data_IF_955380834464
#
_entry.id   IF_955380834464
#
_cell.length_a   1.000
_cell.length_b   1.000
_cell.length_c   1.000
_cell.angle_alpha   90.00
_cell.angle_beta   90.00
_cell.angle_gamma   90.00
#
_symmetry.space_group_name_H-M   'P 1'
#
loop_
_entity.id
_entity.type
_entity.pdbx_description
1 polymer ?
#
# COMPACT_ATOMS: atom_id res chain seq x y z
N UNK A 1 25.42 -6.45 40.29
CA UNK A 1 23.90 -6.04 40.67
C UNK A 1 23.21 -6.97 41.23
N UNK A 2 22.22 -7.24 42.26
CA UNK A 2 21.62 -8.09 42.24
C UNK A 2 19.85 -7.56 41.68
N UNK A 3 19.42 -8.86 41.35
CA UNK A 3 18.74 -9.48 40.57
C UNK A 3 17.24 -8.63 40.81
N UNK A 4 17.07 -8.42 42.02
CA UNK A 4 16.08 -8.05 42.86
C UNK A 4 15.89 -6.65 43.28
N UNK A 5 16.64 -5.64 43.18
CA UNK A 5 15.93 -4.36 42.73
C UNK A 5 15.84 -3.28 41.46
N UNK A 6 15.50 -4.12 40.74
CA UNK A 6 14.53 -3.68 39.21
C UNK A 6 13.71 -4.61 38.82
N UNK A 7 13.23 -5.46 39.34
CA UNK A 7 12.36 -6.29 38.75
C UNK A 7 11.14 -5.28 38.13
N UNK A 8 10.55 -4.08 38.46
CA UNK A 8 9.65 -3.35 38.02
C UNK A 8 9.88 -3.22 36.41
N UNK A 9 11.23 -2.65 35.77
CA UNK A 9 12.27 -2.05 34.64
C UNK A 9 12.19 -3.86 34.18
N UNK A 10 12.37 -4.68 34.84
CA UNK A 10 12.20 -6.16 33.92
C UNK A 10 10.84 -6.56 33.56
N UNK A 11 9.68 -6.32 34.23
CA UNK A 11 8.43 -5.99 33.86
C UNK A 11 8.23 -5.48 32.87
N UNK A 12 8.40 -4.29 32.09
CA UNK A 12 8.50 -3.33 31.43
C UNK A 12 9.26 -4.05 30.09
N UNK A 13 10.55 -4.71 30.91
CA UNK A 13 10.72 -4.99 29.42
C UNK A 13 10.14 -6.68 28.65
N UNK A 14 9.59 -7.28 29.50
CA UNK A 14 8.67 -8.35 29.37
C UNK A 14 7.44 -7.83 28.62
N UNK A 15 7.17 -6.73 28.89
CA UNK A 15 5.84 -6.06 27.78
C UNK A 15 6.13 -5.35 26.97
N UNK A 16 7.64 -4.71 26.56
CA UNK A 16 7.97 -4.57 25.37
C UNK A 16 8.23 -5.78 24.61
N UNK A 17 8.52 -6.57 25.08
CA UNK A 17 9.44 -7.81 24.10
C UNK A 17 8.03 -8.33 23.39
N UNK A 18 6.82 -8.52 24.14
CA UNK A 18 5.33 -8.79 23.81
C UNK A 18 4.16 -8.09 22.72
N UNK A 19 4.74 -6.83 22.74
CA UNK A 19 3.54 -6.11 22.34
C UNK A 19 4.32 -4.95 21.68
N UNK A 20 5.61 -4.23 21.85
CA UNK A 20 6.41 -3.55 20.98
C UNK A 20 7.74 -4.08 20.92
N UNK A 21 7.94 -5.21 19.71
CA UNK A 21 9.03 -5.26 19.19
C UNK A 21 10.19 -4.48 18.89
N UNK A 22 9.96 -3.26 18.19
CA UNK A 22 10.77 -2.30 17.65
C UNK A 22 11.40 -1.19 18.70
N UNK A 23 11.22 -1.87 19.82
CA UNK A 23 11.73 -0.37 21.41
C UNK A 23 13.25 -1.02 21.91
N UNK A 24 14.36 -1.05 21.09
CA UNK A 24 15.49 -0.78 22.26
C UNK A 24 15.51 -0.79 23.42
N UNK A 25 14.75 -1.53 24.40
CA UNK A 25 14.90 -1.46 25.88
C UNK A 25 16.12 -1.47 26.25
N UNK A 26 17.05 -2.14 26.20
CA UNK A 26 18.38 -1.63 26.94
C UNK A 26 19.05 -0.10 26.69
N UNK A 27 18.48 0.60 25.49
CA UNK A 27 19.35 1.84 25.38
C UNK A 27 18.28 2.86 26.15
N UNK A 28 17.22 2.25 26.74
CA UNK A 28 16.50 2.95 27.54
C UNK A 28 16.53 3.32 28.49
N UNK A 29 17.42 2.58 29.46
CA UNK A 29 17.51 1.80 30.88
C UNK A 29 19.30 2.70 31.04
N UNK A 30 19.46 3.54 31.52
CA UNK A 30 20.39 4.37 31.31
C UNK A 30 20.57 4.73 32.87
N UNK A 31 21.64 4.86 33.15
CA UNK A 31 22.14 5.81 34.68
C UNK A 31 21.48 6.33 35.30
N UNK A 32 21.01 7.69 34.85
CA UNK A 32 20.22 7.87 35.46
C UNK A 32 19.03 8.16 35.46
N UNK A 33 18.50 6.76 34.56
CA UNK A 33 16.82 6.22 34.58
C UNK A 33 16.87 5.00 36.05
N UNK A 34 18.27 4.44 36.05
CA UNK A 34 18.38 3.67 37.41
C UNK A 34 18.75 4.24 38.54
N UNK A 35 19.17 5.63 38.68
CA UNK A 35 19.62 6.36 39.91
C UNK A 35 17.89 7.07 40.45
N UNK A 36 16.92 7.55 39.11
CA UNK A 36 15.96 7.93 39.39
C UNK A 36 14.61 7.17 40.29
N UNK A 37 14.67 5.71 39.64
CA UNK A 37 13.93 4.09 39.68
C UNK A 37 14.72 4.07 41.15
N UNK A 38 15.32 4.23 41.69
CA UNK A 38 15.96 3.93 43.03
C UNK A 38 14.69 4.73 43.94
N UNK A 39 15.09 5.87 43.66
CA UNK A 39 14.18 6.80 44.41
C UNK A 39 12.34 6.88 44.61
N UNK A 40 11.76 6.83 43.27
CA UNK A 40 10.97 6.16 43.16
C UNK A 40 10.33 5.51 42.12
N UNK A 41 10.26 3.99 42.34
CA UNK A 41 10.15 3.07 41.34
C UNK A 41 9.10 3.44 40.71
N UNK A 42 7.82 4.03 41.35
CA UNK A 42 6.13 4.29 40.29
C UNK A 42 6.49 5.22 39.33
N UNK A 43 7.22 6.11 39.63
CA UNK A 43 6.83 7.35 39.18
C UNK A 43 8.04 7.11 37.96
N UNK A 44 8.66 6.38 37.93
CA UNK A 44 9.83 6.05 37.04
C UNK A 44 9.30 5.42 35.75
N UNK A 45 8.52 4.53 35.99
CA UNK A 45 7.76 3.05 35.19
C UNK A 45 6.70 4.02 34.60
N UNK A 46 5.92 4.68 35.46
CA UNK A 46 4.67 5.74 35.16
C UNK A 46 5.57 6.75 33.92
N UNK A 47 6.72 7.40 34.22
CA UNK A 47 7.18 8.19 33.23
C UNK A 47 7.71 7.44 31.87
N UNK A 48 8.45 6.50 32.00
CA UNK A 48 9.11 5.57 30.96
C UNK A 48 8.07 4.60 29.99
N UNK A 49 6.78 4.44 30.78
CA UNK A 49 5.66 4.12 29.56
C UNK A 49 4.53 5.44 29.05
N UNK A 50 4.86 6.17 29.51
CA UNK A 50 4.13 7.60 29.16
C UNK A 50 4.92 7.56 27.97
N UNK A 51 6.40 7.92 28.12
CA UNK A 51 7.35 8.38 26.78
C UNK A 51 7.43 7.67 25.35
N UNK A 52 7.04 5.95 25.91
CA UNK A 52 6.35 5.04 24.78
C UNK A 52 5.05 4.63 24.41
N UNK A 53 4.12 6.44 24.84
CA UNK A 53 2.71 5.90 24.86
C UNK A 53 2.04 4.52 25.10
N UNK A 54 2.20 4.25 25.93
CA UNK A 54 1.62 2.92 26.36
C UNK A 54 -0.02 3.78 27.24
N UNK A 55 0.61 4.58 27.46
CA UNK A 55 -0.69 5.50 28.50
C UNK A 55 -1.16 4.78 29.94
N UNK A 56 -0.38 4.63 30.65
CA UNK A 56 -0.13 4.21 32.45
C UNK A 56 -1.37 4.99 32.73
N UNK A 57 -1.60 4.38 33.75
CA UNK A 57 -2.44 4.55 34.67
C UNK A 57 -2.24 3.83 35.69
N UNK A 58 -2.08 4.35 37.28
CA UNK A 58 -2.12 3.86 38.37
C UNK A 58 -3.28 3.14 38.90
N UNK A 59 -3.50 2.19 39.56
CA UNK A 59 -4.01 1.30 40.23
C UNK A 59 -4.04 1.21 41.47
N UNK A 60 -5.06 1.32 42.29
CA UNK A 60 -4.94 1.25 44.03
C UNK A 60 -6.13 -0.34 44.00
N UNK A 61 -6.76 -0.38 43.32
CA UNK A 61 -8.12 -1.51 43.56
C UNK A 61 -8.42 -2.47 42.41
N UNK A 62 -8.47 -3.46 42.83
CA UNK A 62 -8.50 -4.78 41.96
C UNK A 62 -10.10 -4.51 41.21
N UNK A 63 -11.24 -3.82 41.36
CA UNK A 63 -12.40 -3.70 40.78
C UNK A 63 -11.82 -3.39 38.92
N UNK A 64 -11.11 -2.58 39.20
CA UNK A 64 -10.31 -2.57 38.00
C UNK A 64 -10.24 -3.10 36.37
N UNK A 65 -10.17 -4.30 37.17
CA UNK A 65 -10.09 -5.97 36.59
C UNK A 65 -11.01 -6.16 35.66
N UNK A 66 -11.83 -6.08 36.53
CA UNK A 66 -13.87 -6.32 36.23
C UNK A 66 -13.96 -5.34 34.83
N UNK A 67 -13.38 -4.13 34.36
CA UNK A 67 -13.33 -3.49 32.97
C UNK A 67 -12.30 -3.40 32.41
N UNK A 68 -11.22 -3.57 32.99
CA UNK A 68 -9.66 -3.91 32.28
C UNK A 68 -9.58 -5.10 31.81
N UNK A 69 -8.97 -5.60 30.06
CA UNK A 69 -8.49 -6.49 30.25
C UNK A 69 -7.02 -7.03 29.58
N UNK A 70 -6.10 -5.79 29.46
CA UNK A 70 -5.10 -6.02 28.67
C UNK A 70 -3.90 -6.20 30.47
N UNK A 71 -2.39 -5.95 29.66
CA UNK A 71 -1.58 -6.24 30.84
C UNK A 71 -1.16 -5.42 32.05
N UNK A 72 -0.97 -5.80 33.20
CA UNK A 72 -0.91 -4.74 34.23
C UNK A 72 0.33 -5.39 34.91
N UNK A 73 1.17 -4.02 35.24
CA UNK A 73 2.16 -4.19 36.52
C UNK A 73 1.16 -4.32 37.70
N UNK A 74 1.94 -5.55 38.78
CA UNK A 74 1.68 -5.32 40.39
C UNK A 74 2.59 -5.53 41.04
N UNK A 75 2.77 -4.55 42.21
CA UNK A 75 3.84 -4.74 43.41
C UNK A 75 3.49 -5.33 44.14
N UNK A 76 4.41 -6.19 44.45
CA UNK A 76 4.08 -7.84 45.57
C UNK A 76 3.97 -6.91 47.15
N UNK A 77 3.45 -7.26 47.60
CA UNK A 77 4.49 -6.92 49.29
C UNK A 77 5.53 -7.01 49.64
N UNK A 78 6.16 -7.87 49.16
CA UNK A 78 7.54 -8.05 49.29
C UNK A 78 8.22 -7.13 48.50
N UNK A 79 7.84 -6.06 47.88
CA UNK A 79 8.85 -4.83 47.22
C UNK A 79 8.59 -5.63 45.56
N UNK A 80 8.93 -6.70 44.95
CA UNK A 80 9.09 -7.05 43.71
C UNK A 80 7.54 -6.93 42.71
N UNK A 81 8.23 -6.34 42.00
CA UNK A 81 6.98 -6.11 40.65
C UNK A 81 6.97 -7.79 39.68
N UNK A 82 5.45 -7.81 39.33
CA UNK A 82 5.27 -8.84 38.42
C UNK A 82 4.36 -8.58 37.28
N UNK A 83 3.97 -9.22 35.91
CA UNK A 83 3.22 -8.71 34.97
C UNK A 83 1.99 -9.58 35.00
N UNK A 84 1.10 -9.19 35.32
CA UNK A 84 0.06 -9.76 34.55
C UNK A 84 -0.30 -9.72 33.34
N UNK A 85 -0.58 -10.93 32.50
CA UNK A 85 -0.80 -10.61 31.25
C UNK A 85 -1.88 -10.38 30.33
N UNK A 86 -2.68 -11.11 31.50
CA UNK A 86 -4.07 -10.37 31.24
C UNK A 86 -5.16 -10.11 32.40
N UNK A 87 -5.51 -8.82 32.21
CA UNK A 87 -6.31 -8.24 33.61
C UNK A 87 -7.79 -9.18 33.70
N UNK A 88 -8.27 -9.47 32.63
CA UNK A 88 -9.70 -10.35 32.39
C UNK A 88 -9.54 -11.87 33.13
N UNK A 89 -8.57 -12.50 33.48
CA UNK A 89 -8.38 -13.38 34.08
C UNK A 89 -8.36 -13.49 35.67
N UNK A 90 -8.05 -12.26 36.71
CA UNK A 90 -7.39 -11.40 37.39
C UNK A 90 -9.61 -11.17 37.69
N UNK A 91 -10.51 -10.90 36.72
CA UNK A 91 -11.33 -10.82 37.13
C UNK A 91 -12.47 -11.89 37.45
N UNK A 92 -12.28 -12.87 36.35
CA UNK A 92 -12.75 -14.43 36.17
C UNK A 92 -12.56 -15.46 37.38
N UNK A 93 -11.54 -15.38 38.25
CA UNK A 93 -10.99 -15.82 39.29
C UNK A 93 -10.40 -17.40 39.41
N UNK A 94 -10.61 -17.76 37.84
CA UNK A 94 -9.82 -18.78 37.29
C UNK A 94 -8.56 -19.52 37.36
N UNK A 95 -7.76 -18.50 37.82
CA UNK A 95 -6.18 -18.13 37.56
C UNK A 95 -5.70 -17.22 36.51
N UNK A 96 -4.69 -16.45 37.35
CA UNK A 96 -4.16 -15.43 36.37
C UNK A 96 -2.92 -15.80 35.71
N UNK A 97 -2.05 -15.62 34.61
CA UNK A 97 -1.28 -16.01 34.33
C UNK A 97 -0.38 -14.41 34.43
N UNK A 98 0.69 -14.84 35.37
CA UNK A 98 1.67 -13.89 35.47
C UNK A 98 2.96 -14.07 34.88
N UNK A 99 4.16 -13.11 34.78
CA UNK A 99 5.60 -13.17 34.48
C UNK A 99 5.77 -12.71 35.60
N UNK A 100 6.57 -13.60 36.58
CA UNK A 100 7.71 -13.00 37.50
C UNK A 100 9.18 -13.01 36.98
N UNK A 101 9.94 -12.00 36.96
CA UNK A 101 11.28 -11.65 35.97
C UNK A 101 12.11 -12.41 37.34
N UNK A 102 11.83 -12.59 38.89
CA UNK A 102 12.63 -13.03 39.52
C UNK A 102 12.73 -14.69 39.51
N UNK A 103 11.81 -15.42 39.33
CA UNK A 103 11.55 -16.56 39.00
C UNK A 103 12.48 -17.11 37.51
N UNK A 104 11.65 -16.41 36.58
CA UNK A 104 12.82 -16.55 35.07
C UNK A 104 11.38 -15.96 33.80
N UNK A 105 12.14 -16.09 32.92
CA UNK A 105 11.24 -15.37 31.53
C UNK A 105 9.54 -16.21 31.54
N UNK A 106 9.56 -17.40 31.85
CA UNK A 106 8.35 -18.38 31.96
C UNK A 106 7.03 -17.56 32.82
N UNK A 107 5.98 -17.67 32.14
CA UNK A 107 4.78 -17.38 32.33
C UNK A 107 4.36 -18.44 33.59
N UNK A 108 3.68 -18.20 35.32
CA UNK A 108 3.26 -18.87 35.75
C UNK A 108 1.74 -19.03 35.64
N UNK A 109 0.87 -19.93 35.89
CA UNK A 109 -0.37 -19.37 36.47
C UNK A 109 -0.55 -19.85 37.52
N UNK A 110 -1.26 -18.64 38.08
CA UNK A 110 -1.25 -18.52 39.91
C UNK A 110 -2.83 -18.39 39.92
N UNK A 111 -3.08 -18.79 41.28
CA UNK A 111 -4.53 -18.69 41.80
C UNK A 111 -4.96 -16.99 41.98
N UNK A 112 -5.73 -16.65 41.54
CA UNK A 112 -6.31 -15.60 41.74
C UNK A 112 -6.37 -14.67 42.99
N UNK A 113 -6.71 -15.82 43.78
CA UNK A 113 -7.04 -15.43 45.24
C UNK A 113 -5.40 -15.28 45.84
N UNK A 114 -4.49 -15.66 45.67
CA UNK A 114 -2.84 -15.90 45.85
C UNK A 114 -2.31 -14.66 45.49
N UNK A 115 -2.64 -14.72 44.41
CA UNK A 115 -2.12 -12.64 43.85
C UNK A 115 -2.40 -11.80 44.29
N UNK A 116 -3.75 -11.83 44.98
CA UNK A 116 -4.44 -10.26 45.21
C UNK A 116 -3.55 -10.69 47.25
N UNK A 117 -3.53 -11.28 47.35
CA UNK A 117 -3.73 -11.90 48.89
C UNK A 117 -1.73 -11.27 48.98
N UNK A 118 -1.00 -11.07 48.16
CA UNK A 118 0.39 -10.94 48.03
C UNK A 118 0.50 -9.37 47.64
N UNK A 119 -0.63 -9.35 46.97
CA UNK A 119 -0.56 -7.96 46.24
C UNK A 119 -0.66 -6.94 46.98
N UNK A 120 0.39 -5.42 47.32
CA UNK A 120 0.28 -4.33 48.20
C UNK A 120 -0.91 -2.97 47.83
N UNK A 121 -1.61 -3.63 46.40
CA UNK A 121 -2.54 -2.59 46.34
C UNK A 121 -1.94 -1.58 45.34
N UNK A 122 -0.09 -1.63 45.14
CA UNK A 122 -0.08 -1.01 44.08
C UNK A 122 0.11 -1.29 42.74
N UNK A 123 -0.37 -0.83 41.58
CA UNK A 123 -0.27 -1.53 40.17
C UNK A 123 -0.22 0.05 38.92
N UNK A 124 -0.05 -0.81 37.94
CA UNK A 124 0.03 -0.03 36.69
C UNK A 124 -0.95 -0.85 35.53
N UNK A 125 -1.55 -0.12 34.95
CA UNK A 125 -2.77 -0.56 33.55
C UNK A 125 -1.96 0.00 32.50
N UNK A 126 -1.88 -1.01 31.50
CA UNK A 126 -1.75 0.08 30.16
C UNK A 126 -2.87 0.08 29.23
N UNK A 127 -3.55 1.09 28.75
CA UNK A 127 -4.58 1.60 28.52
C UNK A 127 -4.75 1.02 26.87
N UNK A 128 -3.14 1.67 26.38
CA UNK A 128 -3.20 1.58 25.09
C UNK A 128 -2.68 -0.18 24.81
N UNK A 129 -2.82 -1.16 25.40
CA UNK A 129 -2.09 -2.11 25.65
C UNK A 129 -3.63 -3.21 25.97
N UNK A 130 -4.88 -2.81 26.16
CA UNK A 130 -6.07 -3.33 25.91
C UNK A 130 -6.27 -4.24 24.49
N UNK A 131 -6.37 -5.36 24.68
CA UNK A 131 -6.75 -5.75 23.03
C UNK A 131 -8.18 -5.38 22.75
N UNK A 132 -8.03 -4.69 21.38
CA UNK A 132 -9.15 -4.41 20.80
C UNK A 132 -10.06 -5.41 20.54
N UNK A 133 -11.23 -5.62 20.69
CA UNK A 133 -12.10 -6.80 20.38
C UNK A 133 -12.58 -6.73 19.01
N UNK A 134 -12.23 -6.88 17.71
CA UNK A 134 -12.09 -6.66 16.13
C UNK A 134 -13.88 -7.07 15.92
N UNK A 135 -14.01 -8.19 17.21
CA UNK A 135 -15.76 -8.22 16.78
C UNK A 135 -16.48 -7.62 17.11
N UNK A 136 -16.12 -6.25 17.86
CA UNK A 136 -17.32 -5.33 18.01
C UNK A 136 -17.00 -4.07 17.12
N UNK A 137 -15.58 -3.98 16.89
CA UNK A 137 -15.52 -3.10 15.62
C UNK A 137 -14.71 -3.70 14.65
N UNK A 138 -15.67 -4.61 13.47
CA UNK A 138 -15.73 -4.94 12.06
C UNK A 138 -15.38 -4.09 11.09
N UNK A 139 -16.30 -2.92 11.07
CA UNK A 139 -16.06 -2.10 9.97
C UNK A 139 -14.57 -1.32 10.06
N UNK A 140 -14.41 -1.16 11.04
CA UNK A 140 -12.90 -0.19 11.39
C UNK A 140 -11.71 -1.95 11.54
N UNK A 141 -12.23 -2.90 11.34
CA UNK A 141 -10.86 -3.73 11.71
C UNK A 141 -11.05 -4.41 10.04
N UNK A 142 -11.88 -4.23 9.24
CA UNK A 142 -12.43 -4.49 7.79
C UNK A 142 -11.15 -3.61 6.78
N UNK A 143 -11.32 -1.67 7.36
CA UNK A 143 -11.11 -1.01 7.07
C UNK A 143 -9.29 -1.14 7.20
N UNK A 144 -8.81 -1.61 8.03
CA UNK A 144 -7.53 -1.81 8.14
C UNK A 144 -6.78 -2.68 7.58
N UNK A 145 -7.34 -3.57 7.36
CA UNK A 145 -7.42 -5.21 6.86
C UNK A 145 -7.08 -4.58 5.37
N UNK A 146 -7.97 -3.81 4.96
CA UNK A 146 -7.76 -3.13 3.23
C UNK A 146 -6.71 -2.62 3.24
N UNK A 147 -6.68 -1.41 4.11
CA UNK A 147 -5.38 -0.37 3.96
C UNK A 147 -3.78 -1.12 4.17
N UNK A 148 -4.21 -2.41 5.30
CA UNK A 148 -2.90 -3.34 4.95
C UNK A 148 -2.27 -3.87 3.46
N UNK A 149 -3.32 -3.97 2.65
CA UNK A 149 -3.31 -5.04 1.63
C UNK A 149 -2.58 -3.46 0.51
N UNK A 150 -3.06 -2.23 0.98
CA UNK A 150 -2.53 -1.45 0.17
C UNK A 150 -1.34 -0.74 0.89
N UNK A 151 -0.66 -1.41 1.69
CA UNK A 151 0.79 -1.34 2.45
C UNK A 151 0.74 0.22 2.76
N UNK A 152 -0.29 0.51 3.51
CA UNK A 152 -0.76 1.58 4.39
C UNK A 152 -0.66 0.88 5.80
N UNK A 153 0.40 1.44 6.52
CA UNK A 153 0.24 0.85 7.84
C UNK A 153 -0.50 1.59 9.09
N UNK A 154 -1.54 1.00 9.06
CA UNK A 154 -2.56 1.40 9.78
C UNK A 154 -3.24 0.24 11.58
N UNK A 155 -3.55 1.28 12.50
CA UNK A 155 -3.81 0.63 13.79
C UNK A 155 -4.97 1.25 14.03
N UNK A 156 -6.20 -0.35 14.15
CA UNK A 156 -7.20 0.11 14.52
C UNK A 156 -7.48 1.14 16.25
N UNK A 157 -6.57 1.04 17.09
CA UNK A 157 -6.30 1.15 18.34
C UNK A 157 -6.28 3.05 17.94
N UNK A 158 -5.13 3.01 17.11
CA UNK A 158 -5.15 4.73 16.90
C UNK A 158 -5.84 5.29 16.35
N UNK A 159 -6.68 4.50 15.31
CA UNK A 159 -8.51 5.32 15.11
C UNK A 159 -9.39 5.25 15.87
N UNK A 160 -9.59 4.82 16.77
CA UNK A 160 -10.54 4.45 17.43
C UNK A 160 -10.27 5.83 18.63
N UNK A 161 -8.89 6.19 19.10
CA UNK A 161 -8.35 6.77 20.19
C UNK A 161 -8.46 8.80 19.69
N UNK A 162 -7.84 8.43 18.11
CA UNK A 162 -7.88 9.86 17.61
C UNK A 162 -9.59 10.88 17.51
N UNK A 163 -10.44 9.45 16.93
CA UNK A 163 -11.71 9.67 17.00
C UNK A 163 -12.42 9.42 18.04
N UNK A 164 -12.48 9.20 18.91
CA UNK A 164 -12.99 8.78 20.33
C UNK A 164 -13.98 8.30 20.36
N UNK A 165 -13.62 6.82 19.60
CA UNK A 165 -14.46 5.55 19.14
C UNK A 165 -14.58 4.91 20.64
N UNK A 166 -15.77 4.53 20.70
CA UNK A 166 -15.77 3.51 21.79
C UNK A 166 -16.06 2.47 21.08
N UNK A 167 -16.64 0.89 21.90
CA UNK A 167 -16.64 -0.34 21.20
C UNK A 167 -17.76 -0.63 20.50
N UNK A 168 -18.50 0.52 20.17
CA UNK A 168 -19.66 0.05 18.81
C UNK A 168 -18.92 0.26 17.74
N UNK A 169 -19.39 -0.30 16.90
CA UNK A 169 -19.80 0.18 15.54
C UNK A 169 -19.95 1.42 14.75
N UNK A 170 -18.77 1.99 14.00
CA UNK A 170 -18.75 3.45 13.46
C UNK A 170 -20.01 3.52 12.76
N UNK A 171 -20.62 4.70 12.89
CA UNK A 171 -21.74 5.33 11.97
C UNK A 171 -21.45 5.87 11.16
N UNK A 172 -21.77 5.09 9.47
CA UNK A 172 -21.39 5.57 8.09
C UNK A 172 -20.70 6.87 7.83
N UNK A 173 -20.83 7.60 8.61
CA UNK A 173 -20.95 9.33 8.37
C UNK A 173 -19.44 9.71 9.15
N UNK A 174 -18.80 9.24 10.18
CA UNK A 174 -18.16 9.11 11.15
C UNK A 174 -17.03 8.10 10.14
N UNK A 175 -17.19 7.15 9.97
CA UNK A 175 -16.77 6.04 8.94
C UNK A 175 -16.14 6.71 7.84
N UNK A 176 -17.04 7.39 6.83
CA UNK A 176 -16.48 8.26 5.69
C UNK A 176 -15.24 9.35 5.80
N UNK A 177 -15.75 9.89 7.35
CA UNK A 177 -14.39 11.41 8.02
C UNK A 177 -13.22 10.43 8.45
N UNK A 178 -13.37 9.40 8.82
CA UNK A 178 -12.29 8.59 9.32
C UNK A 178 -11.49 8.02 8.28
N UNK A 179 -12.13 7.18 7.07
CA UNK A 179 -11.45 6.80 5.96
C UNK A 179 -10.68 8.12 4.85
N UNK A 180 -11.37 9.31 5.11
CA UNK A 180 -10.73 10.42 4.25
C UNK A 180 -10.04 10.86 4.70
N UNK A 181 -9.77 11.19 6.24
CA UNK A 181 -8.48 11.22 6.61
C UNK A 181 -7.23 10.81 6.18
N UNK A 182 -7.56 9.30 5.98
CA UNK A 182 -6.26 8.36 5.81
C UNK A 182 -6.67 8.57 4.17
N UNK A 183 -6.83 9.21 3.24
CA UNK A 183 -7.07 9.04 2.11
C UNK A 183 -7.55 8.35 1.05
N UNK A 184 -8.89 7.32 1.84
CA UNK A 184 -9.60 7.00 0.85
C UNK A 184 -10.39 7.64 0.61
N UNK A 185 -11.20 7.40 -0.27
CA UNK A 185 -12.36 7.64 -0.75
C UNK A 185 -14.24 6.50 -0.54
N UNK A 186 -14.34 6.60 -0.03
CA UNK A 186 -15.64 5.82 0.05
C UNK A 186 -16.65 5.74 -0.72
N UNK A 187 -16.92 5.06 -1.72
CA UNK A 187 -18.53 4.65 -1.66
C UNK A 187 -19.68 3.61 -1.66
N UNK A 188 -20.65 4.37 -0.90
CA UNK A 188 -21.67 3.27 -0.70
C UNK A 188 -22.26 2.61 -1.86
N UNK A 189 -22.23 1.30 -2.25
CA UNK A 189 -23.07 0.77 -3.87
C UNK A 189 -24.20 -0.79 -3.05
N UNK A 190 -24.69 -0.91 -4.02
CA UNK A 190 -25.94 -2.56 -4.04
C UNK A 190 -25.17 -2.57 -4.78
N UNK A 191 -24.86 -4.07 -4.97
CA UNK A 191 -23.92 -4.87 -6.06
C UNK A 191 -25.18 -5.99 -6.27
N UNK A 192 -24.91 -6.61 -7.26
CA UNK A 192 -25.50 -7.52 -7.70
C UNK A 192 -24.87 -8.70 -8.30
N UNK A 193 -25.02 -9.90 -7.87
CA UNK A 193 -23.99 -11.06 -8.26
C UNK A 193 -23.23 -10.80 -9.48
N UNK A 194 -24.43 -10.56 -10.50
CA UNK A 194 -23.97 -10.33 -12.19
C UNK A 194 -22.98 -9.13 -12.28
N UNK A 195 -23.60 -8.22 -11.17
CA UNK A 195 -21.91 -7.24 -11.59
C UNK A 195 -20.94 -7.37 -10.84
N UNK A 196 -20.62 -8.64 -9.62
CA UNK A 196 -20.02 -8.59 -9.08
C UNK A 196 -18.66 -9.77 -9.86
N UNK A 197 -19.10 -10.64 -10.61
CA UNK A 197 -18.47 -11.18 -11.88
C UNK A 197 -18.04 -10.56 -12.61
N UNK A 198 -18.52 -9.24 -13.37
CA UNK A 198 -18.51 -8.61 -14.05
C UNK A 198 -17.13 -7.64 -13.79
N UNK A 199 -17.09 -7.35 -12.64
CA UNK A 199 -16.15 -5.80 -11.98
C UNK A 199 -15.37 -6.43 -10.99
N UNK A 200 -14.61 -7.21 -11.39
CA UNK A 200 -13.11 -8.13 -10.95
C UNK A 200 -12.26 -7.16 -10.05
N UNK A 201 -12.39 -5.99 -10.88
CA UNK A 201 -11.59 -4.46 -10.42
C UNK A 201 -11.90 -4.26 -9.32
N UNK A 202 -13.03 -4.24 -8.42
CA UNK A 202 -13.39 -3.42 -7.97
C UNK A 202 -13.18 -4.02 -6.37
N UNK A 203 -12.66 -5.41 -6.06
CA UNK A 203 -11.98 -6.23 -5.33
C UNK A 203 -10.98 -5.48 -4.77
N UNK A 204 -9.80 -5.45 -3.09
CA UNK A 204 -10.86 -5.68 -1.97
C UNK A 204 -11.91 -4.69 -1.79
N UNK A 205 -13.41 -5.29 -1.09
CA UNK A 205 -14.23 -3.93 -0.47
C UNK A 205 -14.95 -4.76 0.36
N UNK A 206 -15.79 -4.09 1.26
CA UNK A 206 -16.31 -3.76 2.60
C UNK A 206 -18.31 -4.10 2.32
N UNK A 207 -18.02 -5.55 2.50
CA UNK A 207 -19.40 -6.18 2.63
C UNK A 207 -19.79 -6.29 4.01
N UNK A 208 -21.35 -5.39 3.96
CA UNK A 208 -21.95 -5.07 5.00
C UNK A 208 -22.86 -6.46 5.09
N UNK A 209 -23.27 -6.79 6.32
CA UNK A 209 -23.75 -7.94 7.20
C UNK A 209 -25.45 -7.48 7.33
N UNK A 210 -26.11 -8.62 7.30
CA UNK A 210 -27.56 -7.98 7.73
C UNK A 210 -27.86 -7.67 9.40
N UNK A 211 -26.98 -8.21 9.91
CA UNK A 211 -26.79 -8.14 11.48
C UNK A 211 -26.35 -6.51 11.90
N UNK A 212 -25.98 -5.88 10.49
CA UNK A 212 -25.31 -4.07 11.03
C UNK A 212 -23.84 -4.23 11.24
N UNK A 213 -23.08 -5.50 11.01
CA UNK A 213 -21.42 -5.51 11.00
C UNK A 213 -20.92 -5.51 9.60
N UNK A 214 -19.97 -5.89 9.28
CA UNK A 214 -18.80 -6.20 8.25
C UNK A 214 -18.13 -7.03 8.24
N UNK A 215 -17.78 -7.23 6.67
CA UNK A 215 -16.50 -8.05 6.75
C UNK A 215 -15.49 -7.37 5.56
N UNK A 216 -14.54 -7.99 4.88
CA UNK A 216 -13.70 -8.07 3.90
C UNK A 216 -14.16 -9.21 2.61
N UNK A 217 -15.18 -8.07 1.74
CA UNK A 217 -15.14 -9.40 0.23
C UNK A 217 -13.84 -8.94 -0.20
N UNK A 218 -13.11 -10.04 -0.52
CA UNK A 218 -11.90 -10.22 -1.03
C UNK A 218 -12.09 -10.78 -3.03
N UNK A 219 -13.06 -11.54 -3.46
CA UNK A 219 -13.09 -11.55 -4.43
C UNK A 219 -14.52 -13.09 -4.49
N UNK A 220 -14.50 -13.84 -5.84
CA UNK A 220 -15.10 -14.80 -6.40
C UNK A 220 -14.12 -16.00 -6.86
N UNK A 221 -14.36 -17.37 -6.24
CA UNK A 221 -12.86 -17.93 -6.76
C UNK A 221 -14.34 -19.28 -7.46
N UNK A 222 -13.49 -20.09 -8.51
CA UNK A 222 -14.30 -21.25 -8.93
C UNK A 222 -13.70 -22.49 -8.24
N UNK A 223 -14.62 -23.09 -7.86
CA UNK A 223 -13.65 -24.51 -7.58
C UNK A 223 -13.83 -25.51 -8.19
N UNK A 224 -12.89 -26.94 -8.21
CA UNK A 224 -12.60 -27.87 -9.23
C UNK A 224 -13.51 -28.37 -10.13
N UNK A 225 -14.99 -28.26 -9.23
CA UNK A 225 -15.84 -28.63 -9.44
C UNK A 225 -17.25 -28.18 -10.40
N UNK A 226 -16.28 -26.33 -10.69
CA UNK A 226 -16.86 -25.53 -11.46
C UNK A 226 -18.07 -24.68 -10.31
N UNK A 227 -18.48 -24.89 -9.15
CA UNK A 227 -19.06 -24.44 -8.13
C UNK A 227 -18.30 -22.78 -8.18
N UNK A 228 -19.18 -21.70 -7.81
CA UNK A 228 -18.53 -20.40 -7.38
C UNK A 228 -18.51 -19.92 -5.92
N UNK A 229 -17.74 -20.05 -5.20
CA UNK A 229 -17.41 -19.52 -3.72
C UNK A 229 -16.77 -18.63 -4.15
N UNK A 230 -17.59 -17.70 -2.88
CA UNK A 230 -17.39 -16.43 -2.08
C UNK A 230 -16.00 -16.02 -1.68
N UNK A 231 -14.75 -15.63 -1.30
CA UNK A 231 -14.01 -15.44 -0.85
C UNK A 231 -14.05 -14.30 0.74
N UNK A 232 -14.01 -14.14 1.66
CA UNK A 232 -14.61 -13.23 2.77
C UNK A 232 -13.23 -13.71 3.79
N UNK A 233 -12.97 -12.60 4.48
CA UNK A 233 -11.97 -12.04 5.69
C UNK A 233 -13.05 -11.36 6.57
N UNK A 234 -13.74 -12.30 7.63
CA UNK A 234 -14.34 -11.40 8.56
C UNK A 234 -13.88 -11.54 10.18
N UNK A 235 -14.22 -9.96 10.08
CA UNK A 235 -13.33 -10.11 11.88
C UNK A 235 -14.18 -10.84 13.23
N UNK A 236 -15.38 -11.02 12.74
CA UNK A 236 -15.67 -11.80 14.09
C UNK A 236 -15.58 -13.47 13.87
N UNK A 237 -14.80 -14.14 12.90
CA UNK A 237 -14.24 -15.47 12.95
C UNK A 237 -13.68 -15.58 13.44
N UNK A 238 -12.86 -17.10 14.39
CA UNK A 238 -12.22 -17.15 15.17
C UNK A 238 -11.05 -17.01 14.06
N UNK A 239 -10.75 -17.71 12.73
CA UNK A 239 -9.95 -17.36 11.56
C UNK A 239 -8.92 -16.02 11.32
N UNK A 240 -9.75 -15.36 11.50
CA UNK A 240 -9.53 -13.41 11.40
C UNK A 240 -8.12 -13.37 11.59
N UNK A 241 -7.19 -14.33 13.08
CA UNK A 241 -5.98 -13.94 13.37
C UNK A 241 -5.63 -15.22 13.48
N UNK A 242 -5.62 -15.75 12.71
CA UNK A 242 -5.13 -17.14 12.37
C UNK A 242 -4.86 -17.30 10.58
N UNK A 243 -3.26 -18.16 10.09
CA UNK A 243 -2.77 -18.18 8.73
C UNK A 243 -3.68 -17.99 7.78
N UNK A 244 -5.06 -18.72 8.13
CA UNK A 244 -5.85 -19.04 7.41
C UNK A 244 -7.15 -18.11 7.60
N UNK A 245 -6.85 -16.92 7.22
CA UNK A 245 -8.08 -16.20 7.18
C UNK A 245 -9.35 -15.80 6.20
N UNK A 246 -9.06 -16.90 5.01
CA UNK A 246 -10.14 -16.50 3.95
C UNK A 246 -11.02 -17.30 4.37
N UNK A 247 -12.57 -17.21 4.73
CA UNK A 247 -13.55 -18.43 4.69
C UNK A 247 -13.87 -17.89 2.89
N UNK A 248 -14.69 -19.34 2.56
CA UNK A 248 -14.85 -19.96 1.50
C UNK A 248 -16.56 -20.07 1.38
N UNK A 249 -17.33 -19.18 1.44
CA UNK A 249 -18.94 -19.66 1.46
C UNK A 249 -19.47 -19.59 -0.09
N UNK A 250 -20.33 -20.85 -0.20
CA UNK A 250 -21.50 -20.59 -0.94
C UNK A 250 -21.75 -19.98 -1.01
N UNK A 251 -22.43 -19.72 -2.52
CA UNK A 251 -23.09 -18.52 -3.03
C UNK A 251 -24.53 -18.04 -1.86
N UNK A 252 -25.64 -19.57 -1.23
CA UNK A 252 -26.64 -19.29 -0.53
C UNK A 252 -26.59 -19.10 0.59
N UNK A 253 -25.09 -19.20 1.37
CA UNK A 253 -24.48 -19.15 2.63
C UNK A 253 -23.74 -17.52 2.68
N UNK A 254 -23.65 -17.32 1.84
CA UNK A 254 -23.34 -15.99 1.65
C UNK A 254 -24.71 -14.40 1.82
N UNK A 255 -25.60 -15.02 0.85
CA UNK A 255 -26.71 -14.49 0.42
C UNK A 255 -27.87 -14.45 1.96
N UNK A 256 -27.55 -15.49 2.97
CA UNK A 256 -28.11 -15.31 4.00
C UNK A 256 -27.72 -14.36 5.10
N UNK A 257 -26.32 -14.42 4.75
CA UNK A 257 -25.66 -13.48 6.03
C UNK A 257 -25.34 -12.13 6.00
N UNK A 258 -25.32 -12.00 4.32
CA UNK A 258 -24.62 -10.35 3.80
C UNK A 258 -26.13 -9.67 3.16
N UNK A 259 -26.03 -8.62 3.27
CA UNK A 259 -27.35 -7.69 2.97
C UNK A 259 -27.23 -7.30 1.53
N UNK A 260 -26.02 -7.77 0.77
CA UNK A 260 -25.57 -7.27 -0.58
C UNK A 260 -25.72 -5.86 -1.00
N UNK A 261 -24.96 -4.93 0.28
CA UNK A 261 -24.72 -3.80 0.49
C UNK A 261 -23.31 -3.63 0.39
N UNK A 262 -22.46 -3.04 -0.03
CA UNK A 262 -20.85 -2.57 -0.24
C UNK A 262 -20.55 -1.27 -0.01
N UNK A 263 -19.07 -1.59 0.53
CA UNK A 263 -18.24 -0.07 0.69
C UNK A 263 -17.03 -0.38 -0.12
N UNK A 264 -17.04 0.39 -1.02
CA UNK A 264 -15.83 0.47 -2.28
C UNK A 264 -14.91 1.67 -1.51
N UNK A 265 -13.62 1.34 -1.38
CA UNK A 265 -12.90 2.23 -0.94
C UNK A 265 -11.52 1.89 -1.74
N UNK A 266 -11.03 3.64 -2.58
CA UNK A 266 -10.18 3.94 -3.73
C UNK A 266 -9.33 4.78 -2.53
N UNK A 267 -7.92 3.95 -2.40
CA UNK A 267 -6.72 5.10 -2.29
C UNK A 267 -6.84 6.16 -2.99
N UNK A 268 -6.53 7.23 -2.41
CA UNK A 268 -6.16 8.69 -3.03
C UNK A 268 -5.12 8.91 -2.91
N UNK A 269 -4.07 8.72 -3.66
CA UNK A 269 -2.85 8.80 -3.73
C UNK A 269 -2.48 10.50 -3.69
N UNK A 270 -1.60 10.50 -2.72
CA UNK A 270 -0.59 12.00 -2.96
C UNK A 270 0.37 12.19 -4.10
N UNK A 271 -0.04 13.62 -4.43
CA UNK A 271 1.16 13.87 -5.90
C UNK A 271 2.52 13.25 -5.43
N UNK A 272 2.86 13.21 -4.06
CA UNK A 272 4.24 12.94 -3.43
C UNK A 272 4.24 11.05 -3.47
N UNK A 273 3.18 10.19 -3.59
CA UNK A 273 3.07 8.99 -3.21
C UNK A 273 3.93 8.16 -4.47
N UNK A 274 5.02 7.77 -3.79
CA UNK A 274 5.94 6.67 -4.78
C UNK A 274 5.14 5.52 -5.42
N UNK A 275 4.23 4.72 -4.56
CA UNK A 275 3.07 3.67 -4.86
C UNK A 275 2.03 3.95 -5.83
N UNK A 276 1.83 4.78 -6.57
CA UNK A 276 1.06 5.43 -7.45
C UNK A 276 0.96 4.76 -8.80
N UNK A 277 0.08 4.15 -9.00
CA UNK A 277 -0.02 2.91 -10.33
C UNK A 277 0.17 3.65 -11.53
N UNK A 278 1.55 3.16 -12.31
CA UNK A 278 1.30 3.89 -13.56
C UNK A 278 0.25 3.97 -14.75
N UNK A 279 0.00 5.36 -14.83
CA UNK A 279 -1.65 5.22 -16.10
C UNK A 279 -1.48 6.16 -16.85
N UNK A 280 -1.40 5.28 -18.08
CA UNK A 280 -1.48 5.98 -19.64
C UNK A 280 -2.06 6.50 -19.97
N UNK A 281 -3.78 6.21 -19.58
CA UNK A 281 -4.74 6.52 -20.19
C UNK A 281 -4.98 8.49 -19.95
N UNK A 282 -4.52 8.82 -19.84
CA UNK A 282 -3.90 10.60 -19.81
C UNK A 282 -3.57 10.44 -20.64
N UNK A 283 -2.75 9.93 -21.14
CA UNK A 283 -1.61 10.51 -22.23
C UNK A 283 -2.17 10.25 -23.70
N UNK A 284 -3.29 9.22 -23.74
CA UNK A 284 -3.85 8.16 -25.21
C UNK A 284 -4.55 9.71 -25.77
N UNK A 285 -5.34 10.46 -25.38
CA UNK A 285 -6.18 11.79 -26.31
C UNK A 285 -5.22 12.96 -26.32
N UNK A 286 -4.37 12.92 -26.05
CA UNK A 286 -3.40 13.88 -26.24
C UNK A 286 -2.61 12.93 -27.77
N UNK A 287 -2.19 11.96 -27.87
CA UNK A 287 -1.47 11.77 -28.92
C UNK A 287 -2.70 11.24 -29.74
N UNK A 288 -3.76 11.02 -30.08
CA UNK A 288 -5.45 11.18 -30.67
C UNK A 288 -5.09 12.08 -31.57
N UNK A 289 -5.07 13.33 -30.98
CA UNK A 289 -5.18 14.82 -31.28
C UNK A 289 -4.04 15.27 -32.52
N UNK A 290 -3.41 14.37 -32.59
CA UNK A 290 -1.92 14.73 -33.81
C UNK A 290 -1.85 13.43 -34.38
N UNK A 291 -2.65 12.23 -34.90
CA UNK A 291 -3.20 11.24 -35.70
C UNK A 291 -2.47 11.60 -36.78
N UNK A 292 -2.64 12.47 -37.75
CA UNK A 292 -2.36 13.29 -39.26
C UNK A 292 -0.83 13.45 -38.92
N UNK A 293 0.07 14.19 -37.72
CA UNK A 293 1.66 14.31 -38.15
C UNK A 293 2.16 12.78 -38.04
N UNK A 294 1.50 11.95 -36.89
CA UNK A 294 1.94 10.43 -36.37
C UNK A 294 1.88 9.82 -37.55
N UNK A 295 0.69 9.92 -38.32
CA UNK A 295 0.46 9.18 -39.62
C UNK A 295 1.39 9.12 -40.52
N UNK A 296 2.05 10.57 -41.15
CA UNK A 296 2.78 10.69 -41.89
C UNK A 296 4.27 10.40 -41.52
N UNK A 297 4.62 10.61 -40.41
CA UNK A 297 5.44 10.23 -39.89
C UNK A 297 6.13 8.84 -39.97
N UNK A 298 5.08 8.05 -39.63
CA UNK A 298 4.33 6.75 -39.76
C UNK A 298 4.88 6.09 -41.36
N UNK A 299 3.96 6.75 -42.19
CA UNK A 299 4.32 6.41 -43.76
C UNK A 299 5.30 6.34 -43.82
N UNK A 300 6.80 8.01 -43.67
CA UNK A 300 7.80 8.14 -43.81
C UNK A 300 9.10 7.24 -43.66
N UNK A 301 9.09 6.67 -42.12
CA UNK A 301 9.78 5.10 -41.93
C UNK A 301 9.13 4.13 -42.28
N UNK A 302 7.98 4.18 -42.83
CA UNK A 302 7.67 2.68 -43.80
C UNK A 302 8.91 2.87 -45.04
N UNK A 303 8.32 3.97 -45.85
CA UNK A 303 9.24 4.11 -46.77
C UNK A 303 10.42 4.51 -46.79
N UNK A 304 11.29 4.76 -45.76
CA UNK A 304 12.76 4.39 -45.39
C UNK A 304 13.45 3.21 -45.17
N UNK A 305 12.24 2.69 -44.33
CA UNK A 305 12.56 0.96 -44.60
C UNK A 305 12.37 -0.20 -45.45
N UNK A 306 11.63 0.47 -46.36
CA UNK A 306 11.51 -0.31 -47.78
C UNK A 306 12.76 0.19 -48.54
N UNK A 307 13.19 1.50 -48.61
CA UNK A 307 14.53 1.49 -49.98
C UNK A 307 15.83 1.19 -48.58
N UNK A 308 15.42 1.27 -47.90
CA UNK A 308 17.04 0.09 -46.92
C UNK A 308 17.03 -0.63 -47.65
N UNK A 309 16.27 -1.47 -48.15
CA UNK A 309 16.47 -2.70 -48.77
C UNK A 309 17.41 -2.93 -50.04
N UNK A 310 16.90 -1.75 -50.64
CA UNK A 310 17.42 -1.48 -52.15
C UNK A 310 19.28 -2.03 -51.68
N UNK A 311 20.12 -1.20 -50.81
CA UNK A 311 21.47 -2.06 -50.49
C UNK A 311 21.74 -2.93 -50.70
N UNK A 312 21.05 -4.15 -50.08
CA UNK A 312 21.27 -5.11 -49.90
C UNK A 312 20.95 -5.90 -51.20
N UNK A 313 19.61 -5.97 -51.84
CA UNK A 313 19.82 -5.96 -53.21
C UNK A 313 20.23 -5.85 -54.81
N UNK A 314 21.13 -4.48 -54.05
CA UNK A 314 22.40 -3.68 -54.54
C UNK A 314 23.38 -4.89 -55.07
N UNK A 315 24.17 -5.12 -53.75
CA UNK A 315 24.92 -5.76 -53.77
C UNK A 315 24.87 -7.60 -54.24
N UNK A 316 23.59 -8.07 -53.81
CA UNK A 316 23.47 -9.17 -54.13
C UNK A 316 23.41 -9.09 -55.76
N UNK A 317 22.76 -7.95 -56.31
CA UNK A 317 22.60 -8.10 -57.92
C UNK A 317 24.47 -7.95 -58.17
N UNK A 318 24.53 -7.09 -57.60
CA UNK A 318 26.26 -6.78 -58.21
C UNK A 318 27.29 -8.23 -58.12
N UNK A 319 27.01 -9.28 -57.28
CA UNK A 319 27.57 -10.28 -56.67
C UNK A 319 27.24 -11.90 -57.81
N UNK A 320 26.21 -11.50 -57.90
CA UNK A 320 25.69 -12.56 -58.39
C UNK A 320 25.55 -12.59 -60.08
N UNK A 321 25.44 -11.31 -60.87
CA UNK A 321 25.36 -10.79 -62.19
C UNK A 321 25.93 -9.91 -62.72
N UNK A 322 26.63 -9.00 -61.99
CA UNK A 322 27.60 -7.98 -62.44
C UNK A 322 28.83 -8.64 -62.51
N UNK A 323 29.35 -9.21 -61.55
CA UNK A 323 30.72 -9.70 -61.42
C UNK A 323 30.86 -10.93 -62.02
N UNK A 324 29.47 -11.53 -61.91
CA UNK A 324 29.78 -13.02 -62.82
C UNK A 324 30.11 -12.66 -64.29
N UNK A 325 28.86 -11.91 -64.57
CA UNK A 325 29.33 -11.68 -66.54
C UNK A 325 29.85 -10.28 -66.88
N UNK A 326 30.91 -9.97 -65.70
CA UNK A 326 31.61 -8.72 -66.43
C UNK A 326 30.74 -7.56 -67.15
N UNK A 327 29.52 -7.48 -66.46
CA UNK A 327 28.25 -6.44 -66.81
C UNK A 327 28.71 -5.06 -66.67
N UNK A 328 29.63 -4.15 -66.70
CA UNK A 328 29.92 -3.07 -66.16
C UNK A 328 29.20 -2.12 -66.57
N UNK A 329 28.53 -1.89 -67.84
CA UNK A 329 27.43 -0.73 -68.01
C UNK A 329 26.31 -1.12 -67.09
N UNK A 330 26.12 -1.97 -66.72
CA UNK A 330 24.92 -2.32 -65.42
C UNK A 330 24.96 -1.77 -64.32
N UNK A 331 26.64 -2.29 -64.34
CA UNK A 331 26.95 -1.59 -63.19
C UNK A 331 27.05 -0.11 -62.67
N UNK A 332 26.93 0.49 -64.46
CA UNK A 332 26.90 2.22 -63.66
C UNK A 332 26.11 2.35 -63.79
N UNK A 333 25.17 2.19 -64.23
CA UNK A 333 23.28 2.33 -64.35
C UNK A 333 22.60 2.53 -63.07
N UNK A 334 23.41 1.00 -62.40
CA UNK A 334 22.70 0.74 -60.93
C UNK A 334 23.52 1.74 -60.03
N UNK A 335 24.63 1.86 -60.28
CA UNK A 335 25.50 2.84 -59.12
C UNK A 335 24.70 4.13 -58.95
N UNK A 336 24.42 4.66 -60.50
CA UNK A 336 23.70 5.74 -60.33
C UNK A 336 22.27 6.23 -59.75
N UNK A 337 21.62 4.47 -59.54
CA UNK A 337 20.30 4.24 -59.04
C UNK A 337 20.53 4.34 -57.53
N UNK A 338 21.47 3.81 -57.24
CA UNK A 338 21.50 4.00 -55.92
C UNK A 338 22.14 5.36 -55.32
N UNK A 339 23.25 6.01 -55.89
CA UNK A 339 23.56 7.16 -55.33
C UNK A 339 21.78 8.17 -55.60
N UNK A 340 21.19 8.14 -56.11
CA UNK A 340 19.59 8.48 -55.97
C UNK A 340 18.87 8.62 -55.10
N UNK A 341 19.00 7.08 -55.11
CA UNK A 341 18.26 6.37 -53.70
C UNK A 341 18.48 6.86 -52.19
N UNK A 342 20.08 6.69 -52.05
CA UNK A 342 20.72 7.40 -50.86
C UNK A 342 20.45 8.50 -50.83
N UNK A 343 20.46 9.12 -51.93
CA UNK A 343 20.10 11.15 -51.68
C UNK A 343 18.68 11.19 -51.39
N UNK A 344 17.38 10.08 -52.08
CA UNK A 344 16.27 10.41 -51.67
C UNK A 344 16.18 9.94 -50.21
N UNK A 345 16.56 9.00 -49.87
CA UNK A 345 16.57 8.39 -47.94
C UNK A 345 17.83 9.49 -47.09
N UNK A 346 18.46 10.09 -47.77
CA UNK A 346 18.45 11.42 -46.44
C UNK A 346 17.35 12.38 -46.53
N UNK A 347 16.80 12.77 -47.70
CA UNK A 347 15.51 13.84 -48.00
C UNK A 347 14.55 13.46 -46.98
N UNK A 348 14.02 12.17 -47.24
CA UNK A 348 12.60 11.91 -46.41
C UNK A 348 13.40 11.47 -44.74
N UNK A 349 14.48 11.19 -44.94
CA UNK A 349 14.74 10.97 -43.23
C UNK A 349 14.62 12.19 -42.54
N UNK A 350 15.28 13.29 -43.43
CA UNK A 350 15.32 14.94 -43.13
C UNK A 350 13.88 15.59 -42.50
N UNK A 351 12.91 15.34 -43.12
CA UNK A 351 11.78 15.58 -43.25
C UNK A 351 11.22 14.44 -42.08
N UNK A 352 11.24 13.72 -41.86
CA UNK A 352 10.59 12.80 -40.76
C UNK A 352 11.12 13.25 -39.69
N UNK A 353 12.14 13.52 -39.55
CA UNK A 353 13.00 14.15 -38.52
C UNK A 353 12.42 15.69 -37.94
N UNK A 354 12.29 16.67 -39.10
CA UNK A 354 11.53 17.40 -38.77
C UNK A 354 10.36 17.87 -38.08
N UNK A 355 9.45 16.75 -38.64
CA UNK A 355 7.69 16.66 -38.53
C UNK A 355 7.32 16.57 -37.13
N UNK A 356 8.73 15.07 -36.88
CA UNK A 356 8.84 14.81 -35.57
C UNK A 356 9.19 15.83 -34.07
N UNK A 357 10.39 16.94 -34.49
CA UNK A 357 10.58 17.86 -33.72
C UNK A 357 9.43 18.66 -33.56
N UNK A 358 8.91 18.91 -34.68
CA UNK A 358 7.78 19.96 -34.72
C UNK A 358 6.69 18.86 -33.68
N UNK A 359 5.92 17.69 -33.89
CA UNK A 359 5.17 17.65 -33.15
C UNK A 359 5.46 17.28 -31.97
N UNK A 360 6.56 17.16 -31.44
CA UNK A 360 6.70 16.87 -29.83
C UNK A 360 7.26 18.11 -29.60
N UNK A 361 7.58 19.48 -29.93
CA UNK A 361 7.33 20.51 -29.62
C UNK A 361 5.77 20.96 -29.09
N UNK A 362 5.00 20.57 -29.86
CA UNK A 362 3.56 21.07 -30.14
C UNK A 362 2.91 20.38 -28.92
N UNK A 363 3.11 19.47 -28.71
CA UNK A 363 2.63 18.19 -27.46
C UNK A 363 3.44 18.98 -26.14
N UNK A 364 4.25 19.67 -26.23
CA UNK A 364 5.04 19.63 -24.72
C UNK A 364 4.79 21.38 -24.85
N UNK A 365 4.47 22.29 -25.32
CA UNK A 365 3.69 23.40 -25.02
C UNK A 365 2.38 22.98 -24.68
N UNK A 366 1.44 22.87 -25.52
CA UNK A 366 -0.17 22.33 -24.88
C UNK A 366 -0.21 21.46 -23.41
N UNK A 367 0.67 20.44 -23.21
CA UNK A 367 0.53 19.91 -21.67
C UNK A 367 1.34 21.02 -20.83
N UNK A 368 2.38 21.59 -21.00
CA UNK A 368 2.75 22.68 -20.14
C UNK A 368 2.17 23.81 -19.75
N UNK A 369 1.26 24.29 -20.73
CA UNK A 369 0.02 25.21 -20.37
C UNK A 369 -0.50 24.65 -19.68
N UNK A 370 -1.35 23.19 -19.92
CA UNK A 370 -2.28 22.75 -19.34
C UNK A 370 -1.70 22.69 -17.95
N UNK A 371 -0.79 22.17 -17.81
CA UNK A 371 0.11 21.77 -16.01
C UNK A 371 0.08 23.33 -15.73
N UNK A 372 0.25 24.35 -15.84
CA UNK A 372 0.60 25.58 -15.56
C UNK A 372 -0.72 26.04 -15.23
N UNK A 373 -1.68 25.80 -16.55
CA UNK A 373 -3.15 26.92 -15.81
C UNK A 373 -3.42 25.98 -14.86
N UNK A 374 -3.56 24.80 -14.54
CA UNK A 374 -3.80 24.05 -13.34
C UNK A 374 -3.90 24.48 -12.01
N UNK A 375 -2.28 24.61 -12.53
CA UNK A 375 -1.14 24.83 -11.10
C UNK A 375 -1.67 25.81 -10.43
N UNK A 376 -2.23 27.12 -11.10
CA UNK A 376 -2.64 28.42 -11.03
C UNK A 376 -4.31 28.69 -10.55
N UNK A 377 -4.84 27.43 -10.58
CA UNK A 377 -6.59 27.21 -10.16
C UNK A 377 -5.88 26.45 -8.44
N UNK A 378 -4.80 26.27 -8.36
CA UNK A 378 -4.95 25.59 -6.88
C UNK A 378 -4.98 26.45 -5.64
N UNK A 379 -5.56 26.39 -4.49
CA UNK A 379 -5.95 27.33 -3.50
C UNK A 379 -4.52 27.60 -2.70
N UNK A 380 -4.54 28.34 -2.46
CA UNK A 380 -3.13 28.94 -1.21
C UNK A 380 -2.66 27.86 -0.14
N UNK A 381 -3.73 27.44 0.47
CA UNK A 381 -3.48 26.14 1.68
C UNK A 381 -2.69 24.54 0.67
N UNK A 382 -2.66 24.46 -0.36
CA UNK A 382 -2.12 23.48 -1.16
C UNK A 382 -0.40 24.17 -0.97
N UNK A 383 -0.09 25.17 -1.32
CA UNK A 383 0.86 25.72 -1.42
C UNK A 383 1.83 25.68 -0.45
N UNK A 384 1.48 25.79 1.16
CA UNK A 384 2.05 26.08 2.48
C UNK A 384 2.26 24.85 2.50
N UNK A 385 1.55 23.52 2.10
CA UNK A 385 2.18 22.08 2.35
C UNK A 385 3.05 21.84 1.28
N UNK A 386 3.46 21.83 0.20
CA UNK A 386 4.15 21.40 -0.44
C UNK A 386 5.24 21.68 -0.86
N UNK A 387 6.34 21.81 -1.05
CA UNK A 387 7.44 22.81 -1.37
C UNK A 387 7.79 22.87 -2.75
N UNK A 388 7.97 23.78 -2.99
CA UNK A 388 8.36 24.48 -4.53
C UNK A 388 9.27 23.69 -5.10
N UNK A 389 10.04 23.08 -4.75
CA UNK A 389 10.98 21.92 -5.24
C UNK A 389 10.82 20.62 -5.65
N UNK A 390 9.68 20.04 -4.96
CA UNK A 390 9.15 18.61 -4.96
C UNK A 390 7.74 19.29 -6.61
N UNK A 391 6.94 20.44 -6.47
CA UNK A 391 6.49 20.44 -7.65
C UNK A 391 7.18 20.65 -8.65
N UNK A 392 8.25 21.57 -8.67
CA UNK A 392 9.23 21.64 -10.64
C UNK A 392 9.60 20.19 -10.91
N UNK A 393 10.01 18.97 -9.74
CA UNK A 393 10.09 17.91 -9.69
C UNK A 393 8.97 17.47 -10.24
N UNK A 394 8.28 17.20 -10.02
CA UNK A 394 6.81 16.15 -10.85
C UNK A 394 6.56 16.78 -11.88
N UNK A 395 6.80 18.33 -12.16
CA UNK A 395 6.27 18.65 -13.34
C UNK A 395 7.33 18.39 -14.53
N UNK A 396 9.05 18.53 -14.42
CA UNK A 396 9.84 17.82 -15.33
C UNK A 396 9.62 16.39 -15.38
N UNK A 397 9.23 15.64 -14.61
CA UNK A 397 8.96 13.98 -14.62
C UNK A 397 7.82 13.81 -15.61
N UNK A 398 6.97 14.87 -15.66
CA UNK A 398 5.53 14.47 -16.45
C UNK A 398 5.90 15.03 -17.39
N UNK A 399 7.13 16.06 -17.87
CA UNK A 399 7.55 15.82 -19.37
C UNK A 399 8.36 15.26 -20.07
N UNK A 400 9.25 14.40 -19.31
CA UNK A 400 9.96 13.16 -19.26
C UNK A 400 9.65 11.61 -19.66
N UNK A 401 8.56 11.94 -18.55
CA UNK A 401 7.57 10.54 -19.45
C UNK A 401 6.60 10.87 -20.81
N UNK A 402 6.32 11.75 -21.14
CA UNK A 402 6.05 12.31 -22.50
C UNK A 402 6.62 12.20 -23.20
N UNK A 403 7.79 13.07 -23.38
CA UNK A 403 9.26 12.64 -24.22
C UNK A 403 9.59 11.21 -24.24
N UNK A 404 9.62 10.51 -23.34
CA UNK A 404 9.68 8.94 -23.60
C UNK A 404 8.69 8.53 -24.02
N UNK A 405 7.39 8.83 -24.42
CA UNK A 405 6.12 8.11 -25.04
C UNK A 405 6.12 8.82 -26.33
N UNK A 406 6.51 9.96 -26.74
CA UNK A 406 6.13 10.72 -27.99
C UNK A 406 7.60 10.87 -29.28
N UNK A 407 8.53 10.44 -28.35
CA UNK A 407 9.86 9.90 -28.75
C UNK A 407 10.21 8.61 -28.85
N UNK A 408 11.24 8.23 -28.23
CA UNK A 408 11.36 6.54 -27.93
C UNK A 408 10.17 5.28 -28.11
N UNK A 409 9.70 5.33 -27.41
CA UNK A 409 8.52 4.20 -27.42
C UNK A 409 7.53 3.87 -28.95
N UNK A 410 7.56 5.77 -29.43
CA UNK A 410 6.89 5.40 -30.80
C UNK A 410 7.61 5.10 -31.68
N UNK A 411 8.89 5.20 -31.58
CA UNK A 411 10.20 4.62 -32.69
C UNK A 411 10.10 3.30 -32.60
N UNK A 412 10.29 2.68 -31.22
CA UNK A 412 10.30 1.70 -30.86
C UNK A 412 9.22 0.52 -31.54
N UNK A 413 7.91 1.08 -31.48
CA UNK A 413 7.11 0.81 -32.13
C UNK A 413 7.12 0.37 -33.84
N UNK A 414 7.54 1.71 -34.26
CA UNK A 414 7.58 1.61 -35.80
C UNK A 414 8.98 0.48 -36.03
N UNK A 415 9.62 0.62 -35.43
CA UNK A 415 10.91 -0.05 -35.60
C UNK A 415 10.03 -1.75 -35.75
N UNK A 416 9.80 -1.89 -34.22
CA UNK A 416 9.58 -3.30 -34.34
C UNK A 416 8.27 -3.60 -35.80
N UNK A 417 7.43 -2.72 -36.04
CA UNK A 417 7.02 -2.91 -37.57
C UNK A 417 7.65 -2.79 -38.38
N UNK A 418 8.83 -1.82 -38.72
CA UNK A 418 10.03 -2.09 -39.83
C UNK A 418 10.40 -3.77 -39.99
N UNK A 419 10.41 -3.97 -38.71
CA UNK A 419 11.40 -5.26 -38.64
C UNK A 419 10.64 -6.66 -39.40
N UNK A 420 8.92 -6.61 -38.96
CA UNK A 420 8.12 -7.37 -40.22
C UNK A 420 8.13 -7.18 -41.49
N UNK A 421 8.63 -6.27 -41.74
CA UNK A 421 9.18 -6.05 -43.62
C UNK A 421 10.62 -6.59 -43.76
N UNK A 422 11.29 -6.72 -43.34
CA UNK A 422 12.67 -7.39 -42.96
C UNK A 422 12.72 -9.00 -43.23
N UNK A 423 11.95 -9.82 -42.26
CA UNK A 423 11.90 -11.02 -41.97
C UNK A 423 11.45 -12.13 -43.36
N UNK A 424 11.02 -11.75 -44.24
CA UNK A 424 10.78 -12.34 -45.29
C UNK A 424 12.04 -11.93 -46.29
N UNK A 425 13.13 -11.04 -46.40
CA UNK A 425 14.30 -10.95 -47.06
C UNK A 425 15.32 -11.28 -46.21
N UNK A 426 15.34 -11.74 -45.13
CA UNK A 426 16.19 -12.32 -44.36
C UNK A 426 15.84 -14.01 -44.56
#
# INVERSE_FOLDING_TARGET
MKQEDTTGLQCLRILFGQFRHTVNFPALVTQKVLEKYREDPLAELMRLSADQQLLPEQISSGEVFQSYAGPALLRLKSGNWVVALNGRQIASGEGAVIADPSVGPQSLSVRTSELLDRWDGTGIIFRNLTPVDSRRQTLLASFVAIARSDNTHLDIREIMHEYAVGDTEVRGALFREIAGHYHYKVRKVKLSRPELEKSSSVFPCIALKKSGKAAVFCGLRKTQEGETQCVVVDPESEQFNSANRFLFLSEKEFEEVYAGKFLLLKKIYSLTDEDQPFSLRWFIPEFIRYKGIFGQIALMVTLLTLFSLVIPLFFQIVVDKVLVNQAYNTLNVLGVGVLVIIAFNALVSYVRSYLLLFATNKIDISTATKTFSRLMKLPVDFFERVPSGVLLKHMQQTEKIRGFLSGNLFFTLLDLFSLCIFIPFL
#
